data_IF_393025297254
#
_entry.id   IF_393025297254
#
_cell.length_a   1.000
_cell.length_b   1.000
_cell.length_c   1.000
_cell.angle_alpha   90.00
_cell.angle_beta   90.00
_cell.angle_gamma   90.00
#
_symmetry.space_group_name_H-M   'P 1'
#
loop_
_entity.id
_entity.type
_entity.pdbx_description
1 polymer ?
#
# COMPACT_ATOMS: atom_id res chain seq x y z
N UNK A 1 -8.07 -19.19 -19.54
CA UNK A 1 -7.15 -19.62 -18.55
C UNK A 1 -7.77 -19.54 -16.75
N UNK A 2 -7.78 -20.42 -16.31
CA UNK A 2 -7.98 -20.33 -14.91
C UNK A 2 -6.54 -20.13 -13.80
N UNK A 3 -6.28 -18.80 -13.84
CA UNK A 3 -4.99 -18.88 -12.71
C UNK A 3 -5.21 -18.72 -11.48
N UNK A 4 -6.89 -18.97 -11.06
CA UNK A 4 -7.39 -18.46 -9.82
C UNK A 4 -7.13 -19.92 -9.06
N UNK A 5 -7.11 -21.07 -10.05
CA UNK A 5 -7.04 -22.69 -9.32
C UNK A 5 -6.08 -22.81 -8.89
N UNK A 6 -5.88 -23.68 -7.41
CA UNK A 6 -4.12 -23.82 -7.56
C UNK A 6 -4.85 -25.54 -6.71
N UNK A 7 -3.69 -26.12 -7.82
CA UNK A 7 -3.70 -27.78 -7.23
C UNK A 7 -5.13 -28.00 -7.20
N UNK A 8 -5.67 -28.00 -8.11
CA UNK A 8 -7.08 -28.17 -7.84
C UNK A 8 -8.37 -28.02 -6.55
N UNK A 9 -7.98 -27.18 -6.16
CA UNK A 9 -8.44 -26.83 -4.44
C UNK A 9 -8.96 -25.49 -4.85
N UNK A 10 -8.73 -24.73 -3.41
CA UNK A 10 -9.81 -23.23 -3.80
C UNK A 10 -9.26 -22.54 -4.28
N UNK A 11 -10.10 -21.96 -5.01
CA UNK A 11 -10.09 -20.97 -6.35
C UNK A 11 -9.33 -19.73 -5.64
N UNK A 12 -8.29 -19.21 -6.48
CA UNK A 12 -7.78 -17.67 -6.04
C UNK A 12 -9.07 -16.73 -6.29
N UNK A 13 -9.30 -15.98 -6.07
CA UNK A 13 -10.22 -15.03 -7.16
C UNK A 13 -9.57 -13.60 -7.26
N UNK A 14 -9.69 -12.94 -7.94
CA UNK A 14 -9.20 -11.44 -7.93
C UNK A 14 -10.42 -10.49 -7.52
N UNK A 15 -9.28 -9.60 -7.11
CA UNK A 15 -10.55 -8.43 -5.82
C UNK A 15 -10.70 -7.32 -7.10
N UNK A 16 -11.83 -7.09 -7.06
CA UNK A 16 -11.83 -5.42 -7.99
C UNK A 16 -11.21 -4.55 -7.45
N UNK A 17 -10.91 -3.40 -8.17
CA UNK A 17 -10.79 -2.02 -7.57
C UNK A 17 -11.24 -1.60 -6.38
N UNK A 18 -12.57 -1.60 -6.80
CA UNK A 18 -13.10 -1.06 -4.96
C UNK A 18 -12.73 -1.95 -3.87
N UNK A 19 -12.73 -3.14 -4.29
CA UNK A 19 -12.41 -4.40 -3.06
C UNK A 19 -11.12 -3.73 -2.96
N UNK A 20 -9.97 -3.37 -3.43
CA UNK A 20 -8.69 -3.65 -3.48
C UNK A 20 -8.47 -2.13 -2.28
N UNK A 21 -8.98 -1.03 -3.21
CA UNK A 21 -9.24 0.41 -1.87
C UNK A 21 -9.66 0.40 -1.14
N UNK A 22 -10.95 -0.32 -0.70
CA UNK A 22 -11.20 -0.94 0.82
C UNK A 22 -10.61 -1.50 1.90
N UNK A 23 -10.11 -2.55 1.23
CA UNK A 23 -8.32 -3.03 2.19
C UNK A 23 -7.48 -2.31 2.30
N UNK A 24 -7.05 -1.36 1.31
CA UNK A 24 -5.93 0.12 1.86
C UNK A 24 -6.40 0.53 2.81
N UNK A 25 -8.02 1.12 2.80
CA UNK A 25 -8.24 1.93 3.80
C UNK A 25 -8.53 1.09 5.17
N UNK A 26 -8.54 -0.13 4.98
CA UNK A 26 -8.31 -0.77 6.01
C UNK A 26 -7.40 -1.52 7.26
N UNK A 27 -6.36 -1.74 6.30
CA UNK A 27 -5.03 -2.05 6.57
C UNK A 27 -4.51 -0.65 7.70
N UNK A 28 -3.95 -1.15 8.45
CA UNK A 28 -3.37 -0.20 9.68
C UNK A 28 -2.15 -0.07 9.45
N UNK A 29 -1.40 -0.43 8.61
CA UNK A 29 0.03 0.02 7.70
C UNK A 29 0.23 -0.76 6.08
N UNK A 30 1.06 -0.58 5.69
CA UNK A 30 1.36 -1.48 4.52
C UNK A 30 2.98 -1.21 4.15
N UNK A 31 3.38 -1.49 3.48
CA UNK A 31 4.63 -1.39 2.73
C UNK A 31 5.11 -1.60 1.76
N UNK A 32 6.10 -0.39 1.62
CA UNK A 32 6.67 0.82 0.43
C UNK A 32 8.29 -0.02 0.01
N UNK A 33 7.51 -0.68 -0.94
CA UNK A 33 9.06 -0.95 -2.41
C UNK A 33 9.31 -0.05 -2.85
N UNK A 34 10.73 0.07 -2.97
CA UNK A 34 11.38 1.15 -3.89
C UNK A 34 12.94 1.21 -4.11
N UNK A 35 12.88 0.84 -5.40
CA UNK A 35 14.38 0.52 -6.47
C UNK A 35 14.67 1.49 -7.03
N UNK A 36 16.20 2.52 -6.44
CA UNK A 36 16.88 3.66 -6.86
C UNK A 36 18.35 2.85 -7.06
N UNK A 37 18.89 3.21 -8.64
CA UNK A 37 20.42 2.67 -8.31
C UNK A 37 21.24 1.03 -7.94
N UNK A 38 20.04 0.80 -8.22
CA UNK A 38 20.63 -0.96 -8.08
C UNK A 38 20.37 -1.30 -6.95
N UNK A 39 19.47 -0.49 -5.84
CA UNK A 39 19.35 -0.53 -4.11
C UNK A 39 17.85 -1.22 -4.65
N UNK A 40 17.68 -1.82 -3.75
CA UNK A 40 15.80 -2.59 -3.74
C UNK A 40 15.64 -2.26 -2.08
N UNK A 41 14.45 -1.52 -1.85
CA UNK A 41 14.39 -1.60 -0.45
C UNK A 41 12.72 -1.61 0.34
N UNK A 42 12.46 -2.14 1.07
CA UNK A 42 10.81 -2.12 1.93
C UNK A 42 11.05 -1.18 3.00
N UNK A 43 10.05 -0.38 3.26
CA UNK A 43 9.88 -0.26 4.11
C UNK A 43 8.60 -0.19 4.96
N UNK A 44 8.04 -0.05 5.90
CA UNK A 44 6.93 -0.31 6.75
C UNK A 44 6.59 1.27 6.95
N UNK A 45 5.04 1.57 6.36
CA UNK A 45 4.51 2.84 6.10
C UNK A 45 2.79 3.19 7.08
N UNK A 46 3.09 3.88 8.14
CA UNK A 46 1.68 4.51 8.15
C UNK A 46 0.97 5.45 6.73
N UNK A 47 0.68 4.81 6.11
CA UNK A 47 -0.93 5.14 5.34
C UNK A 47 -1.86 5.86 5.19
N UNK A 48 -2.36 7.05 4.76
CA UNK A 48 -3.83 7.36 4.05
C UNK A 48 -4.22 6.96 2.90
N UNK A 49 -5.39 7.16 2.40
CA UNK A 49 -5.68 7.46 1.22
C UNK A 49 -6.74 8.58 1.01
N UNK A 50 -5.99 9.00 -0.21
CA UNK A 50 -7.13 10.89 -0.50
C UNK A 50 -7.59 10.62 -1.86
N UNK A 51 -8.43 10.34 -2.61
CA UNK A 51 -9.01 10.76 -3.74
C UNK A 51 -8.11 9.73 -4.82
N UNK A 52 -8.29 8.39 -3.97
CA UNK A 52 -7.47 7.27 -4.93
C UNK A 52 -5.86 7.12 -5.13
N UNK A 53 -5.74 8.04 -4.24
CA UNK A 53 -4.14 8.17 -3.89
C UNK A 53 -3.50 7.69 -2.70
N UNK A 54 -2.27 7.21 -2.56
CA UNK A 54 -1.79 6.80 -1.04
C UNK A 54 -0.62 8.00 -1.01
N UNK A 55 -1.38 8.49 0.65
CA UNK A 55 -0.26 9.56 1.13
C UNK A 55 0.49 8.83 2.35
N UNK A 56 1.55 9.23 2.54
CA UNK A 56 2.19 8.73 3.94
C UNK A 56 3.28 9.85 4.31
N UNK A 57 3.66 10.42 5.46
CA UNK A 57 4.65 11.23 6.17
C UNK A 57 5.96 10.63 6.10
N UNK A 58 6.98 10.90 5.94
CA UNK A 58 8.78 11.00 6.33
C UNK A 58 9.43 12.03 6.87
N UNK A 59 11.06 11.92 7.07
CA UNK A 59 11.42 12.58 7.72
C UNK A 59 12.14 13.17 6.27
N UNK A 60 12.63 14.63 5.98
CA UNK A 60 13.80 14.66 5.16
C UNK A 60 14.93 14.18 5.54
N UNK A 61 15.75 14.09 4.36
CA UNK A 61 17.09 12.93 4.50
C UNK A 61 16.93 11.76 4.54
N UNK A 62 15.66 11.12 4.81
CA UNK A 62 15.67 9.65 5.27
C UNK A 62 15.75 8.75 4.07
N UNK A 63 16.31 7.70 3.86
CA UNK A 63 16.57 7.00 2.41
C UNK A 63 15.27 7.03 2.09
N UNK A 64 14.04 6.85 2.55
CA UNK A 64 12.68 6.17 2.56
C UNK A 64 12.54 7.07 1.21
N UNK A 65 12.60 9.09 1.96
CA UNK A 65 12.33 9.81 1.30
C UNK A 65 13.15 9.86 -0.52
N UNK A 66 14.59 9.41 -0.27
CA UNK A 66 15.53 9.30 -1.63
C UNK A 66 14.91 8.37 -2.24
N UNK A 67 14.43 7.18 -2.11
CA UNK A 67 14.35 6.24 -2.83
C UNK A 67 13.22 6.17 -3.46
N UNK A 68 12.12 7.37 -2.41
CA UNK A 68 10.90 7.05 -3.32
C UNK A 68 10.54 8.64 -3.94
N UNK A 69 10.80 9.55 -4.10
CA UNK A 69 10.86 10.64 -4.31
C UNK A 69 11.46 10.51 -6.09
N UNK A 70 10.02 10.77 -7.03
CA UNK A 70 10.14 10.84 -8.42
C UNK A 70 10.24 9.59 -8.88
N UNK A 71 10.11 8.39 -8.02
CA UNK A 71 10.34 7.06 -8.71
C UNK A 71 9.39 6.40 -8.71
N UNK A 72 9.62 5.39 -9.66
CA UNK A 72 8.50 3.97 -9.43
C UNK A 72 8.64 3.15 -7.94
N UNK A 73 7.25 3.10 -7.43
CA UNK A 73 7.25 2.04 -6.24
C UNK A 73 5.85 1.03 -6.14
N UNK A 74 6.00 0.39 -5.29
CA UNK A 74 5.01 -0.85 -5.36
C UNK A 74 4.45 -0.77 -3.68
N UNK A 75 3.16 -0.14 -3.43
CA UNK A 75 3.10 -0.49 -2.03
C UNK A 75 2.20 -1.64 -2.03
N UNK A 76 1.96 -2.51 -0.75
CA UNK A 76 1.49 -3.46 -0.54
C UNK A 76 0.20 -3.33 0.78
N UNK A 77 -0.46 -3.62 0.69
CA UNK A 77 -1.06 -4.62 1.89
C UNK A 77 -1.59 -5.64 2.31
N UNK A 78 -1.63 -6.38 3.45
CA UNK A 78 -2.07 -8.16 3.11
C UNK A 78 -2.63 -8.06 5.05
N UNK A 79 -3.51 -9.52 4.58
CA UNK A 79 -3.76 -9.92 6.02
C UNK A 79 -4.52 -11.15 5.89
N UNK A 80 -4.99 -11.47 6.96
CA UNK A 80 -6.31 -12.85 6.88
C UNK A 80 -7.43 -12.48 7.91
N UNK A 81 -8.31 -13.23 6.92
CA UNK A 81 -9.64 -13.08 7.95
C UNK A 81 -9.73 -14.58 8.40
N UNK A 82 -10.92 -15.05 9.42
CA UNK A 82 -10.57 -16.62 9.61
C UNK A 82 -10.69 -17.27 8.46
N UNK A 83 -11.81 -16.87 7.18
CA UNK A 83 -11.40 -17.95 6.42
C UNK A 83 -10.76 -17.69 5.00
N UNK A 84 -9.98 -16.34 4.94
CA UNK A 84 -9.61 -16.04 3.68
C UNK A 84 -7.99 -15.08 3.59
N UNK A 85 -7.26 -15.05 3.14
CA UNK A 85 -6.20 -14.35 2.80
C UNK A 85 -6.30 -13.23 1.67
N UNK A 86 -5.38 -12.39 1.85
CA UNK A 86 -5.67 -11.50 0.61
C UNK A 86 -4.44 -10.62 0.54
N UNK A 87 -4.25 -10.26 -0.55
CA UNK A 87 -3.00 -9.62 -0.72
C UNK A 87 -3.31 -8.40 -1.95
N UNK A 88 -2.78 -6.96 -1.58
CA UNK A 88 -3.31 -5.99 -2.65
C UNK A 88 -2.00 -5.06 -3.12
N UNK A 89 -1.55 -4.93 -3.94
CA UNK A 89 -0.29 -4.48 -5.09
C UNK A 89 -0.96 -3.25 -5.59
N UNK A 90 -0.30 -2.39 -5.04
CA UNK A 90 -0.41 -0.58 -5.69
C UNK A 90 0.94 -0.44 -6.68
N UNK A 91 0.80 -0.27 -7.83
CA UNK A 91 2.21 0.54 -8.27
C UNK A 91 1.91 1.53 -9.09
N UNK A 92 2.95 2.51 -8.87
CA UNK A 92 2.23 3.85 -8.98
C UNK A 92 3.95 4.67 -8.90
N UNK A 93 3.60 5.99 -8.93
CA UNK A 93 4.83 6.83 -9.15
C UNK A 93 4.47 7.59 -7.54
N UNK A 94 5.91 8.07 -6.98
CA UNK A 94 5.88 8.55 -6.07
C UNK A 94 5.97 10.16 -5.87
N UNK A 95 5.64 11.18 -5.67
CA UNK A 95 6.09 12.43 -5.47
C UNK A 95 5.53 13.12 -4.10
N UNK A 96 6.98 14.34 -3.73
CA UNK A 96 6.63 14.81 -2.98
C UNK A 96 5.07 15.77 -3.03
N UNK A 97 4.44 16.23 -1.77
CA UNK A 97 3.57 17.47 -2.06
C UNK A 97 3.84 17.92 -0.39
N UNK A 98 3.87 19.72 -0.93
CA UNK A 98 4.17 20.28 -0.04
C UNK A 98 2.99 21.65 0.56
N UNK A 99 2.07 21.76 -0.54
CA UNK A 99 1.31 22.64 -0.98
C UNK A 99 0.27 22.72 0.70
N UNK A 100 0.07 24.33 1.36
CA UNK A 100 -0.12 24.29 3.03
C UNK A 100 -1.60 23.23 2.49
N UNK A 101 -2.38 23.45 1.80
CA UNK A 101 -3.81 22.92 1.55
C UNK A 101 -3.90 21.46 1.75
N UNK A 102 -3.03 20.88 1.22
CA UNK A 102 -3.17 19.96 0.70
C UNK A 102 -2.43 19.03 1.89
N UNK A 103 -1.47 19.28 2.74
CA UNK A 103 -0.85 19.18 3.81
C UNK A 103 -1.65 19.56 4.80
N UNK A 104 -2.48 20.35 5.05
CA UNK A 104 -3.46 20.54 5.92
C UNK A 104 -5.21 19.19 5.89
N UNK A 105 -5.35 19.05 4.79
CA UNK A 105 -5.99 17.56 4.52
C UNK A 105 -5.58 16.40 4.87
N UNK A 106 -4.20 16.10 3.99
CA UNK A 106 -3.80 14.99 4.54
C UNK A 106 -3.37 14.92 6.13
N UNK A 107 -3.21 15.74 6.67
CA UNK A 107 -3.01 15.67 8.52
C UNK A 107 -4.82 15.35 8.99
N UNK A 108 -5.58 16.02 8.33
CA UNK A 108 -7.02 15.44 8.93
C UNK A 108 -7.02 14.02 9.13
N UNK A 109 -6.72 13.36 7.68
CA UNK A 109 -6.97 12.13 7.94
C UNK A 109 -6.36 11.07 8.96
N UNK A 110 -5.31 11.65 9.82
CA UNK A 110 -5.29 11.31 11.22
C UNK A 110 -3.91 10.47 10.40
N UNK A 111 -2.83 10.49 9.56
CA UNK A 111 -1.73 10.07 9.12
C UNK A 111 -0.46 10.54 9.80
N UNK A 112 -0.23 9.43 10.27
CA UNK A 112 0.90 9.41 11.51
C UNK A 112 2.57 8.47 11.01
N UNK A 113 3.48 8.96 11.55
CA UNK A 113 4.83 8.50 10.85
C UNK A 113 4.89 7.29 11.72
N UNK A 114 5.55 5.78 10.65
CA UNK A 114 6.08 4.60 12.03
C UNK A 114 6.87 5.15 12.51
N UNK A 115 7.94 5.79 12.60
CA UNK A 115 8.84 6.03 13.05
C UNK A 115 8.85 7.33 13.97
N UNK A 116 9.15 7.14 15.53
CA UNK A 116 8.97 8.67 16.37
C UNK A 116 9.65 9.87 16.30
N UNK A 117 10.56 9.65 15.29
CA UNK A 117 11.25 11.26 14.51
C UNK A 117 10.40 11.62 14.56
N UNK A 118 10.65 13.47 14.34
CA UNK A 118 9.35 14.23 13.56
C UNK A 118 9.40 14.06 12.12
N UNK A 119 8.44 14.12 11.34
CA UNK A 119 8.20 13.40 10.13
C UNK A 119 7.42 14.97 9.72
N UNK A 120 7.93 15.55 8.79
CA UNK A 120 7.24 17.12 8.22
C UNK A 120 6.98 17.35 6.50
N UNK A 121 7.79 15.90 6.11
CA UNK A 121 7.48 15.66 4.28
C UNK A 121 6.48 14.91 4.17
N UNK A 122 5.97 15.20 3.15
CA UNK A 122 4.71 14.09 2.87
C UNK A 122 4.90 13.86 1.11
N UNK A 123 4.41 12.29 0.99
CA UNK A 123 4.30 11.78 0.06
C UNK A 123 3.20 11.08 0.00
N UNK A 124 3.09 11.37 -2.08
CA UNK A 124 1.85 10.58 -2.57
C UNK A 124 1.83 9.83 -3.52
N UNK A 125 1.65 8.87 -3.41
CA UNK A 125 1.50 7.72 -4.49
C UNK A 125 0.21 7.77 -5.85
N UNK A 126 0.63 7.85 -6.68
CA UNK A 126 -0.36 8.12 -8.00
C UNK A 126 -0.34 6.72 -8.61
N UNK A 127 -1.43 5.59 -8.55
CA UNK A 127 -1.50 4.61 -8.89
C UNK A 127 -1.24 4.46 -10.75
N UNK A 128 -0.68 3.22 -10.82
CA UNK A 128 -0.79 2.94 -12.73
C UNK A 128 -1.76 1.72 -12.56
N UNK A 129 -1.00 1.20 -11.51
CA UNK A 129 -1.68 -0.15 -11.42
C UNK A 129 -2.19 -0.81 -10.20
N UNK A 130 -3.57 -0.93 -9.84
CA UNK A 130 -3.83 -1.73 -8.82
C UNK A 130 -4.12 -3.09 -8.88
N UNK A 131 -4.26 -4.31 -8.17
CA UNK A 131 -4.49 -5.85 -8.29
C UNK A 131 -4.48 -6.33 -6.98
N UNK A 132 -5.58 -7.11 -6.90
CA UNK A 132 -5.60 -7.17 -5.44
C UNK A 132 -6.19 -9.04 -6.22
N UNK A 133 -6.04 -9.83 -4.84
CA UNK A 133 -5.92 -11.41 -4.97
C UNK A 133 -6.68 -11.68 -3.23
N UNK A 134 -7.66 -12.57 -3.33
CA UNK A 134 -7.92 -13.12 -2.00
C UNK A 134 -8.20 -14.62 -2.66
N UNK A 135 -8.05 -15.26 -1.27
CA UNK A 135 -8.16 -16.76 -1.17
C UNK A 135 -8.88 -17.72 -0.37
N UNK A 136 -9.22 -18.49 -0.36
CA UNK A 136 -9.76 -19.38 1.08
C UNK A 136 -8.15 -19.76 1.64
N UNK A 137 -8.19 -20.06 3.01
CA UNK A 137 -7.63 -20.54 3.46
C UNK A 137 -7.82 -22.30 3.77
N UNK A 138 -6.50 -22.87 3.61
CA UNK A 138 -7.01 -24.27 3.83
C UNK A 138 -7.84 -25.33 5.12
N UNK A 139 -8.80 -25.84 4.73
CA UNK A 139 -9.72 -25.87 5.72
C UNK A 139 -10.98 -25.04 6.02
N UNK A 140 -11.18 -23.90 5.61
CA UNK A 140 -11.85 -23.19 6.58
C UNK A 140 -12.74 -22.89 5.88
N UNK A 141 -12.92 -23.34 4.31
CA UNK A 141 -14.08 -24.25 3.67
C UNK A 141 -15.21 -25.30 4.35
N UNK A 142 -14.33 -26.21 5.20
CA UNK A 142 -15.15 -27.15 5.85
C UNK A 142 -15.65 -27.02 7.33
N UNK A 143 -16.07 -25.54 7.90
CA UNK A 143 -16.10 -25.43 8.86
C UNK A 143 -17.66 -25.38 8.88
#
# INVERSE_FOLDING_TARGET
MDEDVVDGRTPTRKLSEEECWELIREAPYGRLAAAAGGEVDIFPVNHGVDAGTIIFRTAAGTKLLELTIRHRVAFQVDGFTDTDAFSVVVKGEASEFDRQGEVAEAERLGVTPWAPEQKDRWVRIRPTEVQGRTFTLPGASEA
#
